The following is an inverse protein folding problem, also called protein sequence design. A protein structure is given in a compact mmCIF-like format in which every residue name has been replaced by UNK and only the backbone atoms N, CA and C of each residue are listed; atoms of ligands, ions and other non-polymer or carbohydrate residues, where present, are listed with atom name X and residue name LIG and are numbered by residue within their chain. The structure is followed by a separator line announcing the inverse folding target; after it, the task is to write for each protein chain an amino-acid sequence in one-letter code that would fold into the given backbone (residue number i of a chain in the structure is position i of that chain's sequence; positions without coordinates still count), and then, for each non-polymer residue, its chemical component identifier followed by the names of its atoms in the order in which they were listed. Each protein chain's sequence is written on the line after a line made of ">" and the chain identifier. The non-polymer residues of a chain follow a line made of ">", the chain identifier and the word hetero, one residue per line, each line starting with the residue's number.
data_IF_663555380833
#
_entry.id   IF_663555380833
#
_cell.length_a   1.000
_cell.length_b   1.000
_cell.length_c   1.000
_cell.angle_alpha   90.00
_cell.angle_beta   90.00
_cell.angle_gamma   90.00
#
_symmetry.space_group_name_H-M   'P 1'
#
loop_
_entity.id
_entity.type
_entity.pdbx_description
1 polymer ?
#
# COMPACT_ATOMS: atom_id res chain seq x y z
N UNK A 1 -2.08 -14.13 7.99
CA UNK A 1 -2.83 -12.90 7.64
C UNK A 1 -3.44 -13.16 6.49
N UNK A 2 -3.12 -13.96 5.46
CA UNK A 2 -4.23 -14.86 4.54
C UNK A 2 -5.53 -15.32 4.89
N UNK A 3 -5.19 -16.12 6.32
CA UNK A 3 -6.19 -16.50 7.00
C UNK A 3 -7.21 -15.55 7.36
N UNK A 4 -6.57 -14.75 8.11
CA UNK A 4 -7.44 -14.08 9.02
C UNK A 4 -7.82 -12.61 7.63
N UNK A 5 -7.70 -12.42 6.83
CA UNK A 5 -8.06 -11.75 5.39
C UNK A 5 -9.62 -12.31 5.15
N UNK A 6 -8.84 -13.98 4.88
CA UNK A 6 -10.14 -14.36 4.04
C UNK A 6 -11.51 -14.67 5.36
N UNK A 7 -10.93 -14.94 6.46
CA UNK A 7 -12.27 -15.05 7.36
C UNK A 7 -12.98 -13.44 7.53
N UNK A 8 -11.69 -11.94 7.54
CA UNK A 8 -12.54 -11.41 7.18
C UNK A 8 -13.56 -10.38 6.06
N UNK A 9 -13.42 -11.01 4.96
CA UNK A 9 -14.19 -11.43 3.87
C UNK A 9 -15.51 -11.91 4.36
N UNK A 10 -15.27 -13.02 4.42
CA UNK A 10 -16.68 -13.75 4.82
C UNK A 10 -17.56 -13.73 5.48
N UNK A 11 -17.24 -12.56 6.32
CA UNK A 11 -17.61 -11.68 7.58
C UNK A 11 -18.43 -10.66 7.01
N UNK A 12 -18.30 -10.04 5.78
CA UNK A 12 -18.70 -8.89 4.97
C UNK A 12 -19.93 -9.16 4.53
N UNK A 13 -20.99 -8.40 5.11
CA UNK A 13 -22.31 -8.31 4.47
C UNK A 13 -22.74 -7.61 3.38
N UNK A 14 -21.33 -7.21 3.04
CA UNK A 14 -21.21 -5.85 1.81
C UNK A 14 -20.87 -6.28 0.50
N UNK A 15 -20.65 -7.76 0.04
CA UNK A 15 -19.88 -8.30 -0.52
C UNK A 15 -20.47 -7.72 -2.04
N UNK A 16 -19.49 -6.89 -2.41
CA UNK A 16 -19.36 -6.36 -3.65
C UNK A 16 -18.33 -6.71 -4.53
N UNK A 17 -18.19 -7.68 -5.67
CA UNK A 17 -17.32 -8.35 -6.39
C UNK A 17 -16.16 -7.01 -6.88
N UNK A 18 -16.92 -5.97 -7.33
CA UNK A 18 -16.43 -4.92 -8.43
C UNK A 18 -15.38 -3.90 -7.03
N UNK A 19 -15.91 -3.69 -6.00
CA UNK A 19 -15.27 -2.89 -4.56
C UNK A 19 -13.83 -4.14 -4.09
N UNK A 20 -14.19 -5.46 -4.08
CA UNK A 20 -12.86 -6.29 -3.61
C UNK A 20 -11.93 -6.53 -5.16
N UNK A 21 -12.39 -6.45 -5.86
CA UNK A 21 -11.04 -6.27 -7.23
C UNK A 21 -10.13 -5.65 -6.97
N UNK A 22 -11.40 -4.22 -6.55
CA UNK A 22 -10.35 -2.58 -6.87
C UNK A 22 -9.45 -2.67 -5.52
N UNK A 23 -9.75 -3.16 -4.38
CA UNK A 23 -8.65 -3.06 -3.02
C UNK A 23 -7.55 -3.98 -3.72
N UNK A 24 -7.90 -5.41 -4.29
CA UNK A 24 -6.85 -6.29 -4.51
C UNK A 24 -6.20 -5.45 -5.75
N UNK A 25 -6.31 -4.91 -6.78
CA UNK A 25 -5.91 -4.47 -7.33
C UNK A 25 -4.83 -3.20 -7.02
N UNK A 26 -5.61 -2.62 -5.78
CA UNK A 26 -4.55 -1.41 -5.11
C UNK A 26 -3.57 -1.47 -4.18
N UNK A 27 -3.91 -3.22 -3.45
CA UNK A 27 -2.75 -3.91 -2.79
C UNK A 27 -1.38 -4.03 -3.86
N UNK A 28 -2.12 -4.88 -4.96
CA UNK A 28 -1.13 -5.35 -5.71
C UNK A 28 -0.39 -4.13 -6.43
N UNK A 29 -0.87 -3.05 -7.11
CA UNK A 29 0.01 -1.86 -7.40
C UNK A 29 1.13 -1.24 -6.06
N UNK A 30 0.36 -1.29 -4.92
CA UNK A 30 0.88 -0.90 -4.11
C UNK A 30 2.23 -1.54 -3.38
N UNK A 31 2.64 -2.96 -3.92
CA UNK A 31 3.40 -4.29 -3.23
C UNK A 31 4.45 -4.02 -4.55
N UNK A 32 4.06 -3.44 -6.00
CA UNK A 32 4.67 -2.73 -6.66
C UNK A 32 5.18 -1.75 -6.72
N UNK A 33 4.81 -0.50 -6.63
CA UNK A 33 5.51 0.59 -5.79
C UNK A 33 6.50 0.49 -5.14
N UNK A 34 6.28 -0.46 -3.84
CA UNK A 34 7.40 -0.37 -2.95
C UNK A 34 8.24 -1.29 -3.14
N UNK A 35 8.55 -2.66 -4.20
CA UNK A 35 9.51 -3.03 -4.31
C UNK A 35 10.17 -2.16 -5.49
N UNK A 36 9.61 -1.55 -6.43
CA UNK A 36 10.43 0.00 -7.17
C UNK A 36 11.18 0.34 -7.00
N UNK A 37 10.37 1.91 -5.66
CA UNK A 37 11.32 2.39 -4.81
C UNK A 37 12.40 2.31 -4.31
N UNK A 38 12.66 0.90 -3.38
CA UNK A 38 13.42 -0.07 -3.19
C UNK A 38 14.39 -0.51 -4.62
N UNK A 39 14.24 -0.64 -5.32
CA UNK A 39 15.43 -1.22 -6.42
C UNK A 39 16.03 0.61 -6.54
N UNK A 40 15.08 1.05 -6.63
CA UNK A 40 15.53 2.69 -7.47
C UNK A 40 16.77 3.31 -6.09
N UNK A 41 16.21 3.00 -5.25
CA UNK A 41 17.00 3.60 -4.14
C UNK A 41 18.05 2.94 -4.05
N UNK A 42 18.10 1.61 -3.92
CA UNK A 42 19.48 0.77 -4.02
C UNK A 42 20.37 0.88 -5.32
N UNK A 43 20.06 0.51 -6.48
CA UNK A 43 20.71 0.95 -7.97
C UNK A 43 21.24 2.32 -8.81
N UNK A 44 19.98 3.00 -7.92
CA UNK A 44 20.62 4.53 -8.15
C UNK A 44 20.58 5.71 -7.23
N UNK A 45 20.95 5.34 -6.14
CA UNK A 45 21.41 6.17 -4.89
C UNK A 45 20.28 7.04 -4.85
N UNK A 46 19.24 7.61 -5.76
CA UNK A 46 18.08 8.61 -5.97
C UNK A 46 18.04 8.48 -4.05
N UNK A 47 17.51 10.08 -4.32
CA UNK A 47 16.54 10.57 -2.93
C UNK A 47 15.75 9.87 -2.78
N UNK A 48 15.00 9.77 -1.49
CA UNK A 48 13.79 9.74 -1.06
C UNK A 48 12.92 10.70 -1.30
N UNK A 49 13.28 11.42 -1.09
CA UNK A 49 12.86 13.02 -1.61
C UNK A 49 12.22 13.13 -3.12
N UNK A 50 13.76 12.78 -3.95
CA UNK A 50 13.62 13.05 -5.52
C UNK A 50 12.25 11.83 -5.85
N UNK A 51 12.43 10.43 -5.14
CA UNK A 51 11.43 9.61 -5.71
C UNK A 51 10.06 10.17 -5.71
N UNK A 52 9.56 11.18 -4.07
CA UNK A 52 8.21 11.16 -3.97
C UNK A 52 8.15 12.26 -4.81
N UNK A 53 8.82 13.05 -5.27
CA UNK A 53 8.80 14.26 -6.34
C UNK A 53 8.64 13.70 -7.60
N UNK A 54 8.95 12.33 -8.65
CA UNK A 54 8.57 12.06 -9.40
C UNK A 54 7.36 11.59 -9.80
N UNK A 55 7.57 10.61 -8.37
CA UNK A 55 5.44 10.03 -8.10
C UNK A 55 4.68 11.21 -8.66
N UNK A 56 4.90 12.22 -7.43
CA UNK A 56 3.54 13.00 -7.63
C UNK A 56 3.50 13.68 -8.57
N UNK A 57 4.34 14.33 -9.48
CA UNK A 57 4.58 14.54 -10.88
C UNK A 57 4.17 14.03 -11.47
N UNK A 58 4.16 12.68 -11.95
CA UNK A 58 3.45 11.61 -12.75
C UNK A 58 1.90 11.98 -12.49
N UNK A 59 1.75 11.73 -11.24
CA UNK A 59 -0.17 11.36 -10.95
C UNK A 59 -0.87 12.73 -10.98
N UNK A 60 -0.24 13.28 -11.37
CA UNK A 60 -1.06 15.06 -11.65
C UNK A 60 -1.90 14.96 -12.96
N UNK A 61 -0.55 14.77 -13.80
CA UNK A 61 -1.82 14.52 -15.55
C UNK A 61 -2.31 13.45 -15.26
N UNK A 62 -1.99 12.24 -14.72
CA UNK A 62 -3.00 11.25 -14.65
C UNK A 62 -4.30 11.51 -14.30
N UNK A 63 -4.48 11.87 -12.86
CA UNK A 63 -5.54 12.03 -11.81
C UNK A 63 -6.33 13.30 -12.95
N UNK A 64 -5.65 14.59 -13.66
CA UNK A 64 -6.33 14.93 -14.44
C UNK A 64 -7.09 14.07 -15.57
N UNK A 65 -6.73 13.93 -16.02
CA UNK A 65 -7.46 12.66 -16.98
C UNK A 65 -8.72 11.91 -16.22
N UNK A 66 -8.30 11.26 -15.31
CA UNK A 66 -9.16 10.49 -14.43
C UNK A 66 -9.96 11.47 -14.16
N UNK A 67 -10.21 12.84 -13.31
CA UNK A 67 -11.53 13.45 -13.33
C UNK A 67 -12.07 13.77 -14.29
N UNK A 68 -11.78 14.34 -15.52
CA UNK A 68 -12.39 14.63 -16.28
C UNK A 68 -12.90 13.64 -16.92
N UNK A 69 -12.73 12.21 -16.90
CA UNK A 69 -13.30 11.30 -17.55
C UNK A 69 -14.60 10.61 -16.65
N UNK A 70 -14.34 10.71 -15.27
CA UNK A 70 -15.24 9.71 -14.19
C UNK A 70 -16.43 10.89 -13.77
N UNK A 71 -16.01 12.17 -12.95
CA UNK A 71 -16.92 13.48 -12.72
C UNK A 71 -17.15 14.81 -13.64
N UNK A 72 -18.21 14.91 -13.35
CA UNK A 72 -18.65 16.18 -13.56
C UNK A 72 -17.78 17.64 -13.04
N UNK A 73 -16.58 18.12 -13.66
CA UNK A 73 -15.43 19.01 -12.88
C UNK A 73 -16.43 20.44 -12.78
N UNK A 74 -17.26 20.16 -13.66
CA UNK A 74 -18.43 21.37 -12.98
C UNK A 74 -19.12 21.50 -11.50
N UNK A 75 -19.28 20.47 -11.02
CA UNK A 75 -19.78 20.24 -9.39
C UNK A 75 -18.54 20.43 -8.22
N UNK A 76 -17.26 20.16 -9.17
CA UNK A 76 -16.33 20.40 -8.14
C UNK A 76 -15.81 22.09 -7.97
N UNK A 77 -16.18 22.54 -9.31
CA UNK A 77 -15.68 23.81 -9.33
C UNK A 77 -16.86 24.62 -8.17
N UNK A 78 -18.21 24.19 -8.61
CA UNK A 78 -19.08 24.37 -7.70
C UNK A 78 -19.53 24.36 -6.32
N UNK A 79 -18.53 23.41 -5.73
CA UNK A 79 -18.31 23.65 -4.19
C UNK A 79 -18.75 24.61 -3.54
N UNK A 80 -19.86 24.55 -2.80
CA UNK A 80 -20.19 25.89 -1.79
C UNK A 80 -19.41 26.11 -0.75
N UNK A 81 -18.38 25.25 -0.04
CA UNK A 81 -17.53 25.18 0.61
C UNK A 81 -16.18 25.43 0.14
N UNK A 82 -15.93 25.83 -0.76
CA UNK A 82 -14.68 26.37 -0.79
C UNK A 82 -13.89 27.54 -0.51
N UNK A 83 -14.69 28.39 -0.29
CA UNK A 83 -14.20 30.00 0.79
C UNK A 83 -14.23 29.63 2.49
N UNK A 84 -14.82 28.70 2.46
CA UNK A 84 -15.12 28.38 4.59
C UNK A 84 -13.67 28.17 5.21
N UNK A 85 -13.33 28.82 5.76
CA UNK A 85 -11.93 28.49 6.31
C UNK A 85 -11.75 27.31 6.98
N UNK A 86 -12.45 27.02 7.96
CA UNK A 86 -12.54 25.41 8.58
C UNK A 86 -12.26 24.20 7.73
N UNK A 87 -13.48 24.22 6.50
CA UNK A 87 -12.97 23.59 5.41
C UNK A 87 -11.32 23.37 4.80
N UNK A 88 -10.94 24.88 4.98
CA UNK A 88 -9.56 25.03 4.06
C UNK A 88 -9.03 24.21 5.26
N UNK A 89 -8.58 24.50 5.98
CA UNK A 89 -7.64 24.26 7.91
C UNK A 89 -7.50 22.63 7.30
N UNK A 90 -9.05 22.04 7.37
CA UNK A 90 -9.11 20.42 7.34
C UNK A 90 -8.42 19.69 5.71
N UNK A 91 -8.85 20.55 5.03
CA UNK A 91 -8.23 20.40 3.39
C UNK A 91 -6.77 20.62 3.18
N UNK A 92 -5.94 21.34 4.26
CA UNK A 92 -4.24 21.38 4.08
C UNK A 92 -4.01 20.36 5.28
N UNK A 93 -4.47 19.95 6.25
CA UNK A 93 -4.11 19.09 7.38
C UNK A 93 -4.28 17.75 6.71
N UNK A 94 -5.42 17.48 5.88
CA UNK A 94 -5.27 16.18 5.41
C UNK A 94 -4.10 16.00 4.29
N UNK A 95 -3.95 16.92 3.09
CA UNK A 95 -3.15 17.18 2.44
C UNK A 95 -1.54 16.94 3.14
N UNK A 96 -1.07 17.74 4.42
CA UNK A 96 -0.04 17.46 5.09
C UNK A 96 0.29 16.06 5.37
N UNK A 97 -0.88 15.64 6.22
CA UNK A 97 -0.67 14.07 6.89
C UNK A 97 -0.55 13.35 5.51
N UNK A 98 -1.44 13.24 4.24
CA UNK A 98 -0.78 12.39 3.15
C UNK A 98 0.60 12.43 2.92
N UNK A 99 1.29 13.94 2.24
CA UNK A 99 2.72 13.76 2.29
C UNK A 99 3.53 13.42 3.01
N UNK A 100 3.45 13.74 4.46
CA UNK A 100 3.68 12.60 5.99
C UNK A 100 3.86 11.59 5.93
N UNK A 101 2.58 10.69 5.81
CA UNK A 101 2.88 9.31 5.30
C UNK A 101 3.40 8.78 4.27
N UNK A 102 3.43 9.25 3.11
CA UNK A 102 4.38 8.64 1.96
C UNK A 102 5.50 9.13 2.05
N UNK A 103 5.78 10.09 2.78
CA UNK A 103 7.31 10.12 3.04
C UNK A 103 8.10 9.08 3.56
N UNK A 104 6.99 9.28 5.17
CA UNK A 104 7.16 7.80 6.59
C UNK A 104 7.53 6.43 5.65
N UNK A 105 6.66 6.04 4.09
CA UNK A 105 6.58 4.45 3.83
C UNK A 105 7.47 4.40 3.00
N UNK A 106 7.97 5.52 2.04
CA UNK A 106 8.96 5.26 1.30
C UNK A 106 10.31 5.15 2.43
N UNK A 107 10.62 5.90 3.82
CA UNK A 107 11.60 5.82 3.99
C UNK A 107 11.75 4.81 5.45
N UNK A 108 10.59 4.25 5.44
CA UNK A 108 10.52 2.69 6.17
C UNK A 108 11.64 1.52 5.33
N UNK A 109 10.70 2.08 3.59
CA UNK A 109 11.04 1.13 2.76
C UNK A 109 12.50 1.25 2.55
N UNK A 110 13.27 1.92 2.31
CA UNK A 110 14.63 2.04 2.72
C UNK A 110 15.66 1.59 3.11
N UNK A 111 15.35 1.59 4.71
CA UNK A 111 15.92 0.98 5.32
C UNK A 111 15.65 -0.21 6.19
N UNK A 112 14.32 -1.01 5.62
CA UNK A 112 13.85 -2.10 5.44
C UNK A 112 13.49 -2.94 4.50
N UNK A 113 13.84 -4.32 4.92
CA UNK A 113 13.38 -5.48 3.84
C UNK A 113 11.97 -5.57 3.01
N UNK A 114 11.92 -6.16 2.33
CA UNK A 114 10.98 -5.49 1.27
C UNK A 114 10.03 -6.45 1.96
N UNK A 115 10.23 -7.77 2.40
CA UNK A 115 9.26 -8.53 3.16
C UNK A 115 8.25 -7.68 4.42
N UNK A 116 9.66 -6.94 5.32
CA UNK A 116 8.84 -6.15 6.11
C UNK A 116 8.16 -5.24 6.03
N UNK A 117 8.68 -4.47 4.75
CA UNK A 117 7.60 -2.89 4.58
C UNK A 117 6.42 -3.92 3.73
N UNK A 118 6.24 -4.91 3.79
CA UNK A 118 4.87 -5.30 3.07
C UNK A 118 4.03 -5.65 4.52
N UNK A 119 4.44 -5.88 5.91
CA UNK A 119 4.01 -6.44 6.89
C UNK A 119 3.42 -4.94 7.32
N UNK A 120 4.58 -3.95 7.45
CA UNK A 120 4.21 -2.71 7.87
C UNK A 120 3.34 -2.16 7.39
N UNK A 121 2.83 -2.41 6.30
CA UNK A 121 1.75 -1.93 5.25
C UNK A 121 0.56 -2.74 5.72
N UNK A 122 0.37 -3.77 6.30
CA UNK A 122 -0.51 -4.67 6.75
C UNK A 122 -0.88 -4.15 7.95
N UNK A 123 -0.18 -3.82 8.99
CA UNK A 123 -0.55 -3.07 10.06
C UNK A 123 -0.55 -1.56 10.05
N UNK A 124 -0.48 -0.97 8.84
CA UNK A 124 -1.23 0.48 8.77
C UNK A 124 -2.27 0.32 8.56
N UNK A 125 -2.69 -0.61 7.44
CA UNK A 125 -4.31 -0.74 7.21
C UNK A 125 -5.00 -1.41 8.58
N UNK A 126 -4.30 -2.20 9.00
CA UNK A 126 -5.38 -3.08 10.33
C UNK A 126 -5.83 -1.33 11.57
N UNK A 127 -4.55 -0.73 11.87
CA UNK A 127 -4.85 0.03 12.59
C UNK A 127 -5.78 1.39 12.01
N UNK A 128 -5.98 1.48 10.76
CA UNK A 128 -6.59 2.50 10.12
C UNK A 128 -8.08 1.57 10.37
N UNK A 129 -8.35 0.62 9.62
CA UNK A 129 -9.55 -0.26 10.25
C UNK A 129 -9.98 0.04 11.84
N UNK A 130 -9.29 -0.33 12.40
CA UNK A 130 -9.70 -0.17 14.03
C UNK A 130 -9.95 1.12 14.21
N UNK A 131 -9.09 2.49 14.10
CA UNK A 131 -9.39 3.91 14.18
C UNK A 131 -10.68 3.81 13.55
N UNK A 132 -11.14 3.59 12.36
CA UNK A 132 -12.40 3.57 11.47
C UNK A 132 -13.67 3.45 12.34
N UNK A 133 -13.23 1.98 12.75
CA UNK A 133 -14.55 1.25 13.72
C UNK A 133 -14.87 2.12 15.08
N UNK A 134 -13.61 2.86 15.69
CA UNK A 134 -14.33 3.62 16.95
C UNK A 134 -14.51 4.87 16.36
N UNK A 135 -14.21 5.75 15.36
CA UNK A 135 -14.78 7.31 15.09
C UNK A 135 -15.99 6.93 14.47
N UNK A 136 -15.84 6.59 13.27
CA UNK A 136 -17.04 5.92 12.67
C UNK A 136 -18.48 6.10 12.63
N UNK A 137 -18.84 5.26 13.79
CA UNK A 137 -20.34 5.39 14.36
C UNK A 137 -21.21 4.81 13.28
N UNK A 138 -20.88 4.39 11.89
CA UNK A 138 -21.85 3.57 11.44
C UNK A 138 -21.37 2.05 10.76
N UNK A 139 -20.39 1.64 11.69
CA UNK A 139 -19.51 0.34 11.18
C UNK A 139 -20.98 -0.87 11.78
N UNK A 140 -20.86 -1.47 10.39
CA UNK A 140 -21.76 -2.91 10.70
C UNK A 140 -21.20 -3.69 11.57
N UNK A 141 -20.78 -3.61 12.76
CA UNK A 141 -20.27 -4.66 13.32
C UNK A 141 -20.47 -5.96 12.84
N UNK A 142 -19.83 -7.24 12.15
CA UNK A 142 -20.06 -8.73 12.31
C UNK A 142 -19.23 -9.35 13.23
N UNK A 143 -19.57 -9.84 13.84
CA UNK A 143 -18.13 -10.55 14.82
C UNK A 143 -16.93 -11.86 13.54
N UNK A 144 -17.59 -11.89 12.71
CA UNK A 144 -16.52 -12.69 11.82
C UNK A 144 -15.19 -11.93 11.35
N UNK A 145 -15.65 -10.23 11.21
CA UNK A 145 -14.70 -9.09 10.62
C UNK A 145 -13.79 -9.10 11.55
N UNK A 146 -14.35 -8.89 12.94
CA UNK A 146 -14.05 -8.62 14.18
C UNK A 146 -12.56 -9.77 14.13
N UNK A 147 -13.37 -10.94 14.40
CA UNK A 147 -12.26 -11.81 14.08
C UNK A 147 -10.78 -12.06 13.67
N UNK A 148 -11.71 -11.87 11.70
CA UNK A 148 -10.56 -12.09 11.31
C UNK A 148 -9.26 -11.06 11.06
N UNK A 149 -9.73 -9.98 11.46
CA UNK A 149 -8.98 -8.54 11.61
C UNK A 149 -8.06 -8.78 13.10
N UNK A 150 -8.15 -9.20 14.53
CA UNK A 150 -7.85 -9.54 15.13
C UNK A 150 -6.44 -10.50 14.92
N UNK A 151 -7.06 -11.91 14.29
CA UNK A 151 -5.90 -12.42 13.14
C UNK A 151 -5.04 -12.74 12.69
N UNK A 152 -5.59 -11.26 12.25
CA UNK A 152 -4.44 -10.03 11.43
C UNK A 152 -3.28 -9.40 12.10
N UNK A 153 -4.12 -8.95 13.09
CA UNK A 153 -3.07 -7.96 14.00
C UNK A 153 -2.38 -8.98 14.41
N UNK A 154 -2.54 -10.05 15.33
CA UNK A 154 -1.70 -11.34 16.00
C UNK A 154 -0.62 -11.71 15.28
N UNK A 155 -1.06 -12.05 13.92
CA UNK A 155 -0.01 -12.42 12.66
C UNK A 155 1.05 -11.94 12.75
N UNK A 156 1.12 -10.30 12.62
CA UNK A 156 1.47 -9.56 11.92
C UNK A 156 2.55 -9.08 13.17
N UNK A 157 1.93 -9.14 14.29
CA UNK A 157 2.88 -8.71 15.71
C UNK A 157 3.87 -10.08 16.40
N UNK A 158 3.15 -11.20 15.79
CA UNK A 158 4.35 -12.72 15.84
C UNK A 158 5.14 -12.29 14.75
N UNK A 159 5.15 -11.79 14.23
CA UNK A 159 5.95 -11.65 12.72
C UNK A 159 7.43 -10.95 13.58
N UNK A 160 6.78 -9.63 13.57
CA UNK A 160 7.74 -8.75 14.08
C UNK A 160 8.46 -9.28 15.50
N UNK A 161 7.78 -9.58 16.32
CA UNK A 161 8.62 -10.17 17.56
C UNK A 161 9.44 -11.13 17.71
N UNK A 162 8.88 -12.37 16.36
CA UNK A 162 10.07 -13.20 15.85
C UNK A 162 11.24 -12.70 15.13
N UNK A 163 10.85 -11.76 14.22
CA UNK A 163 12.09 -10.95 13.70
C UNK A 163 12.99 -10.16 14.99
N UNK A 164 12.84 -9.47 15.83
CA UNK A 164 13.45 -8.99 16.83
C UNK A 164 14.23 -9.89 17.77
N UNK A 165 13.99 -10.95 18.22
CA UNK A 165 14.22 -12.45 19.02
C UNK A 165 15.29 -12.84 17.66
N UNK A 166 15.20 -12.89 16.59
CA UNK A 166 17.07 -13.25 15.60
C UNK A 166 17.55 -12.53 15.46
N UNK A 167 17.84 -11.62 16.60
CA UNK A 167 19.32 -10.57 16.44
C UNK A 167 20.51 -10.79 16.40
N UNK A 168 20.93 -12.42 16.48
CA UNK A 168 22.34 -13.16 15.99
C UNK A 168 21.77 -14.40 15.38
N UNK A 169 21.17 -14.25 14.02
CA UNK A 169 21.55 -15.50 13.16
C UNK A 169 20.82 -14.20 11.42
N UNK A 170 21.37 -13.17 11.09
CA UNK A 170 21.66 -13.55 9.83
C UNK A 170 22.08 -14.46 9.11
N UNK A 171 21.11 -14.59 8.23
CA UNK A 171 21.57 -15.92 6.77
C UNK A 171 20.61 -16.74 6.06
N UNK A 172 19.30 -16.85 6.86
CA UNK A 172 18.89 -18.08 5.73
C UNK A 172 17.75 -17.10 5.06
N UNK A 173 17.60 -16.48 5.14
CA UNK A 173 16.11 -15.62 4.54
C UNK A 173 16.72 -14.59 3.42
N UNK A 174 17.90 -14.35 3.87
CA UNK A 174 18.48 -12.87 3.05
C UNK A 174 19.15 -13.82 1.73
N UNK A 175 19.47 -15.73 2.48
CA UNK A 175 19.52 -16.29 1.01
C UNK A 175 18.50 -16.60 -0.04
N UNK A 176 17.33 -17.14 0.66
CA UNK A 176 16.26 -17.05 -0.46
C UNK A 176 15.52 -15.91 -1.01
N UNK A 177 16.17 -15.16 -0.62
CA UNK A 177 15.97 -13.69 -0.99
C UNK A 177 16.73 -13.53 -2.41
N UNK A 178 18.12 -13.76 -2.13
CA UNK A 178 19.06 -14.11 -3.09
C UNK A 178 19.22 -14.75 -4.29
N UNK A 179 18.51 -15.86 -3.56
CA UNK A 179 17.90 -16.84 -4.64
C UNK A 179 17.17 -16.60 -5.76
N UNK A 180 16.04 -15.82 -4.98
CA UNK A 180 14.70 -15.35 -6.21
C UNK A 180 15.26 -14.08 -6.88
N UNK A 181 16.39 -13.51 -6.00
CA UNK A 181 16.50 -12.46 -7.27
C UNK A 181 17.61 -12.39 -8.09
N UNK A 182 18.03 -13.69 -8.20
CA UNK A 182 19.21 -14.41 -9.01
C UNK A 182 18.57 -15.14 -9.76
N UNK A 183 17.26 -16.21 -9.48
CA UNK A 183 16.29 -16.23 -10.36
C UNK A 183 15.92 -16.01 -11.20
N UNK A 184 15.14 -14.61 -11.11
CA UNK A 184 14.44 -13.48 -11.54
C UNK A 184 15.58 -12.76 -12.42
N UNK A 185 16.44 -12.49 -12.18
CA UNK A 185 17.90 -12.15 -12.93
C UNK A 185 18.22 -13.20 -14.16
N UNK A 186 18.17 -14.45 -14.16
CA UNK A 186 18.83 -15.40 -14.65
C UNK A 186 17.78 -16.04 -15.94
N UNK A 187 16.32 -15.52 -15.67
CA UNK A 187 14.98 -15.80 -16.69
C UNK A 187 16.19 -15.13 -18.21
N UNK A 188 16.74 -15.81 -19.11
CA UNK A 188 17.26 -15.11 -20.19
C UNK A 188 15.80 -14.73 -20.46
N UNK A 189 16.11 -13.09 -21.41
CA UNK A 189 14.79 -13.37 -22.59
C UNK A 189 14.65 -14.12 -23.28
N UNK A 190 13.75 -14.62 -23.06
CA UNK A 190 13.05 -16.03 -24.35
C UNK A 190 13.24 -15.03 -25.84
N UNK A 191 13.99 -14.68 -26.12
CA UNK A 191 13.97 -14.45 -27.68
C UNK A 191 12.53 -13.98 -28.67
N UNK A 192 12.24 -13.08 -28.78
CA UNK A 192 11.30 -12.57 -29.81
C UNK A 192 12.86 -12.91 -30.69
N UNK A 193 11.82 -14.21 -31.48
CA UNK A 193 12.55 -14.98 -32.55
C UNK A 193 11.46 -16.26 -32.58
N UNK A 194 10.66 -16.68 -33.60
CA UNK A 194 10.37 -17.23 -34.92
C UNK A 194 8.74 -17.11 -35.27
N UNK A 195 8.51 -16.73 -36.47
CA UNK A 195 9.58 -17.49 -37.95
C UNK A 195 8.69 -16.88 -39.10
N UNK A 196 9.54 -16.14 -39.94
CA UNK A 196 9.46 -16.25 -41.51
C UNK A 196 8.08 -16.36 -42.02
N UNK A 197 8.34 -15.43 -43.16
CA UNK A 197 6.87 -15.39 -43.98
C UNK A 197 7.33 -14.17 -44.88
#
# INVERSE_FOLDING_TARGET
>A
MVIGASVAALGDITFDPLGYTFVFSKHFSTAGKAILSKSRLRDKGCSSFELLYYNSAFMIPLLLIVTALTSNVFRIINFSFWTNPIFILYLIFSCCSAVLLNYSMLQCTHYTSALTASIVGVIKNITVTYAEMFIGGDYVFTLTNFIGVTINAVASAMYVAARCRKQPQESGVEVVARKMESTVLSVPAVQDKKQAG
#
